data_IF_654387049361
#
_entry.id   IF_654387049361
#
_cell.length_a   1.000
_cell.length_b   1.000
_cell.length_c   1.000
_cell.angle_alpha   90.00
_cell.angle_beta   90.00
_cell.angle_gamma   90.00
#
_symmetry.space_group_name_H-M   'P 1'
#
loop_
_entity.id
_entity.type
_entity.pdbx_description
1 polymer ?
#
# COMPACT_ATOMS: atom_id res chain seq x y z
N UNK A 1 15.05 -19.14 12.44
CA UNK A 1 13.55 -18.61 13.32
C UNK A 1 13.53 -19.54 13.93
N UNK A 2 13.72 -19.91 15.11
CA UNK A 2 13.50 -20.98 16.43
C UNK A 2 11.76 -21.45 16.33
N UNK A 3 10.71 -20.84 16.05
CA UNK A 3 9.20 -20.28 15.72
C UNK A 3 9.02 -20.88 14.55
N UNK A 4 9.87 -21.03 13.55
CA UNK A 4 9.22 -21.24 11.98
C UNK A 4 8.38 -20.25 11.63
N UNK A 5 9.08 -19.21 11.90
CA UNK A 5 8.19 -17.76 11.40
C UNK A 5 9.74 -17.52 10.46
N UNK A 6 8.66 -17.46 9.06
CA UNK A 6 9.56 -16.93 8.10
C UNK A 6 9.24 -15.32 7.81
N UNK A 7 10.48 -14.56 7.30
CA UNK A 7 10.25 -13.07 6.67
C UNK A 7 11.34 -13.15 5.44
N UNK A 8 10.67 -12.16 4.82
CA UNK A 8 11.40 -11.84 2.89
C UNK A 8 11.02 -10.83 2.96
N UNK A 9 11.22 -10.22 1.71
CA UNK A 9 10.88 -8.74 0.94
C UNK A 9 9.71 -9.40 0.06
N UNK A 10 8.42 -8.52 -0.32
CA UNK A 10 7.92 -8.33 -1.18
C UNK A 10 8.12 -7.32 -1.98
N UNK A 11 7.59 -7.17 -3.28
CA UNK A 11 7.51 -5.99 -4.15
C UNK A 11 5.70 -5.70 -4.41
N UNK A 12 5.16 -5.02 -3.67
CA UNK A 12 3.97 -4.31 -4.65
C UNK A 12 3.74 -3.22 -5.01
N UNK A 13 3.05 -3.23 -6.36
CA UNK A 13 2.70 -2.18 -7.04
C UNK A 13 1.29 -1.64 -7.01
N UNK A 14 1.42 -0.27 -6.94
CA UNK A 14 0.22 0.55 -6.72
C UNK A 14 -0.23 1.17 -8.00
N UNK A 15 -1.35 0.51 -8.42
CA UNK A 15 -2.37 1.11 -9.34
C UNK A 15 -3.60 1.87 -8.89
N UNK A 16 -3.21 3.13 -8.36
CA UNK A 16 -4.33 3.63 -7.66
C UNK A 16 -5.19 4.95 -8.65
N UNK A 17 -5.98 4.59 -9.16
CA UNK A 17 -6.72 5.18 -10.21
C UNK A 17 -7.40 6.68 -10.26
N UNK A 18 -8.19 6.86 -8.72
CA UNK A 18 -9.22 7.76 -8.39
C UNK A 18 -7.95 8.45 -7.25
N UNK A 19 -8.67 9.90 -7.23
CA UNK A 19 -8.52 11.16 -6.09
C UNK A 19 -8.60 10.30 -5.19
N UNK A 20 -6.94 9.85 -4.54
CA UNK A 20 -7.23 9.34 -3.41
C UNK A 20 -7.00 10.52 -2.23
N UNK A 21 -7.95 10.08 -0.72
CA UNK A 21 -7.83 11.56 -0.16
C UNK A 21 -6.52 11.00 0.71
N UNK A 22 -5.28 12.29 0.27
CA UNK A 22 -3.97 11.98 1.21
C UNK A 22 -4.44 13.52 2.66
N UNK A 23 -3.89 12.62 4.12
CA UNK A 23 -4.04 13.95 4.87
C UNK A 23 -3.03 14.74 4.43
N UNK A 24 -3.02 15.66 4.18
CA UNK A 24 -1.76 17.19 3.83
C UNK A 24 -1.22 17.14 5.15
N UNK A 25 0.38 16.92 5.26
CA UNK A 25 1.17 17.75 6.17
C UNK A 25 1.44 18.73 5.59
N UNK A 26 0.63 19.65 6.25
CA UNK A 26 0.63 21.59 6.22
C UNK A 26 0.69 22.13 7.52
N UNK A 27 2.02 22.52 7.83
CA UNK A 27 2.40 23.26 9.08
C UNK A 27 1.66 24.47 8.49
N UNK A 28 -0.02 24.39 9.25
CA UNK A 28 -0.67 25.65 8.77
C UNK A 28 -2.02 25.04 8.83
N UNK A 29 -2.79 25.08 9.74
CA UNK A 29 -4.25 25.41 10.25
C UNK A 29 -5.35 24.43 9.06
N UNK A 30 -4.87 24.49 7.80
CA UNK A 30 -6.11 23.70 7.41
C UNK A 30 -6.21 22.64 7.21
N UNK A 31 -6.72 21.64 8.05
CA UNK A 31 -7.92 20.28 7.53
C UNK A 31 -8.25 20.17 6.34
N UNK A 32 -7.70 20.53 5.42
CA UNK A 32 -8.17 20.37 3.90
C UNK A 32 -7.86 18.71 3.49
N UNK A 33 -8.72 18.13 3.26
CA UNK A 33 -8.63 16.68 2.57
C UNK A 33 -8.25 16.80 1.22
N UNK A 34 -7.09 17.22 0.82
CA UNK A 34 -6.38 17.47 -0.59
C UNK A 34 -6.56 16.28 -1.53
N UNK A 35 -7.13 16.54 -2.72
CA UNK A 35 -6.93 14.98 -3.36
C UNK A 35 -5.65 14.72 -4.22
N UNK A 36 -4.63 14.18 -3.86
CA UNK A 36 -3.23 14.10 -4.30
C UNK A 36 -3.60 12.78 -5.13
N UNK A 37 -3.32 12.38 -6.60
CA UNK A 37 -3.16 11.31 -7.04
C UNK A 37 -1.28 10.57 -6.72
N UNK A 38 -1.56 9.66 -6.26
CA UNK A 38 -0.17 8.77 -6.70
C UNK A 38 0.06 8.99 -7.85
N UNK A 39 1.45 8.87 -8.20
CA UNK A 39 1.92 8.78 -9.01
C UNK A 39 1.82 7.36 -9.46
N UNK A 40 1.09 7.13 -10.73
CA UNK A 40 0.57 5.77 -11.44
C UNK A 40 1.69 4.81 -11.69
N UNK A 41 1.45 3.29 -11.28
CA UNK A 41 2.58 2.14 -10.66
C UNK A 41 3.69 2.56 -9.87
N UNK A 42 3.50 3.82 -8.64
CA UNK A 42 4.32 3.61 -7.39
C UNK A 42 4.82 2.07 -7.15
N UNK A 43 5.63 1.48 -6.85
CA UNK A 43 6.35 0.62 -6.33
C UNK A 43 6.92 0.86 -4.66
N UNK A 44 6.37 -0.39 -4.16
CA UNK A 44 7.08 -0.25 -2.63
C UNK A 44 7.82 -1.87 -2.28
N UNK A 45 8.92 -1.70 -1.55
CA UNK A 45 9.34 -3.21 -1.71
C UNK A 45 9.27 -3.16 0.37
N UNK A 46 8.53 -3.89 0.71
CA UNK A 46 8.04 -4.29 1.98
C UNK A 46 8.77 -5.79 2.89
N UNK A 47 9.15 -5.31 3.83
CA UNK A 47 9.76 -6.49 4.56
C UNK A 47 8.39 -7.00 5.49
N UNK A 48 8.14 -8.41 5.42
CA UNK A 48 7.20 -9.27 6.02
C UNK A 48 7.18 -10.23 6.80
N UNK A 49 6.90 -10.88 7.09
CA UNK A 49 6.78 -12.44 8.22
C UNK A 49 5.58 -12.78 7.48
N UNK A 50 5.67 -14.34 7.89
CA UNK A 50 4.43 -15.33 7.38
C UNK A 50 3.27 -14.80 8.42
N UNK A 51 3.40 -14.26 8.91
CA UNK A 51 2.06 -13.98 10.08
C UNK A 51 1.35 -13.11 9.36
N UNK A 52 1.77 -12.07 8.37
CA UNK A 52 1.49 -10.66 7.65
C UNK A 52 0.07 -10.97 7.06
N UNK A 53 -1.14 -10.61 7.68
CA UNK A 53 -1.86 -10.37 6.51
C UNK A 53 -2.61 -9.47 5.65
N UNK A 54 -3.01 -9.98 4.69
CA UNK A 54 -3.33 -8.93 3.63
C UNK A 54 -3.75 -7.86 3.71
N UNK A 55 -4.75 -7.51 4.48
CA UNK A 55 -5.24 -6.26 5.32
C UNK A 55 -4.13 -5.36 5.94
N UNK A 56 -3.13 -5.98 6.93
CA UNK A 56 -1.80 -5.36 7.36
C UNK A 56 -0.99 -4.92 6.01
N UNK A 57 -0.73 -5.84 5.05
CA UNK A 57 -0.08 -5.10 3.77
C UNK A 57 -0.77 -4.01 3.33
N UNK A 58 -2.12 -3.66 2.96
CA UNK A 58 -2.83 -2.68 2.86
C UNK A 58 -3.03 -1.02 3.27
N UNK A 59 -2.99 -1.84 4.38
CA UNK A 59 -3.43 -0.73 5.85
C UNK A 59 -1.61 0.14 5.81
N UNK A 60 -0.70 -0.92 5.79
CA UNK A 60 0.82 0.05 5.50
C UNK A 60 1.41 0.63 4.59
N UNK A 61 0.94 -0.11 3.57
CA UNK A 61 1.02 0.97 2.02
C UNK A 61 0.47 1.93 2.15
N UNK A 62 -1.11 2.07 2.89
CA UNK A 62 -1.80 3.56 2.54
C UNK A 62 -1.68 4.12 3.38
N UNK A 63 -1.17 4.02 4.73
CA UNK A 63 -0.34 4.75 5.95
C UNK A 63 1.07 5.56 4.75
N UNK A 64 1.43 4.60 4.70
CA UNK A 64 3.11 4.80 3.77
C UNK A 64 2.99 6.33 2.98
N UNK A 65 2.08 5.99 1.76
CA UNK A 65 1.54 6.99 0.92
C UNK A 65 0.17 7.78 1.14
N UNK A 66 -0.01 8.37 2.73
CA UNK A 66 -0.48 9.09 3.49
C UNK A 66 -1.97 8.91 2.99
N UNK A 67 -2.14 7.95 2.53
CA UNK A 67 -3.93 7.78 2.00
C UNK A 67 -4.70 7.26 3.02
N UNK A 68 -5.81 8.26 3.07
CA UNK A 68 -7.09 8.02 4.39
C UNK A 68 -8.25 7.65 3.94
N UNK A 69 -8.09 7.04 2.92
CA UNK A 69 -9.39 5.74 2.50
C UNK A 69 -9.55 4.97 3.27
N UNK A 70 -10.86 4.27 3.09
CA UNK A 70 -11.22 3.32 4.10
C UNK A 70 -9.89 1.90 3.31
N UNK A 71 -9.09 1.11 4.19
CA UNK A 71 -8.81 -0.13 3.73
C UNK A 71 -9.43 -1.26 2.56
N UNK A 72 -10.85 -1.48 3.22
CA UNK A 72 -12.26 -2.32 2.53
C UNK A 72 -12.56 -1.88 1.19
N UNK A 73 -12.07 -0.41 0.57
CA UNK A 73 -11.89 0.18 -0.96
C UNK A 73 -10.67 -0.71 -1.43
N UNK A 74 -9.84 -0.97 -0.72
CA UNK A 74 -8.68 -1.52 -1.75
C UNK A 74 -8.38 -2.82 -1.58
N UNK A 75 -8.16 -4.04 -2.42
CA UNK A 75 -7.66 -5.36 -2.33
C UNK A 75 -6.08 -5.13 -3.15
N UNK A 76 -5.62 -6.64 -2.66
CA UNK A 76 -4.26 -6.91 -2.91
C UNK A 76 -4.33 -8.48 -3.66
N UNK A 77 -3.60 -7.84 -5.06
CA UNK A 77 -3.82 -8.69 -6.36
C UNK A 77 -2.20 -9.51 -6.40
N UNK A 78 -1.95 -11.06 -6.31
CA UNK A 78 -0.92 -11.62 -7.21
C UNK A 78 -1.27 -11.91 -8.73
N UNK A 79 -0.24 -10.76 -8.95
CA UNK A 79 0.29 -11.05 -10.77
C UNK A 79 1.43 -12.42 -10.85
N UNK A 80 0.72 -12.83 -12.03
CA UNK A 80 1.39 -14.17 -12.72
C UNK A 80 1.65 -13.88 -14.13
N UNK A 81 3.01 -13.78 -14.33
CA UNK A 81 3.68 -13.93 -15.86
C UNK A 81 2.97 -15.35 -16.04
N UNK A 82 2.51 -15.75 -17.24
CA UNK A 82 2.60 -16.86 -18.16
C UNK A 82 3.45 -16.68 -18.96
N UNK A 83 5.17 -17.09 -19.14
CA UNK A 83 5.75 -17.18 -20.16
C UNK A 83 5.42 -17.13 -21.30
N UNK A 84 4.06 -17.34 -21.72
CA UNK A 84 3.48 -17.37 -23.15
C UNK A 84 2.97 -16.50 -23.54
N UNK A 85 3.21 -15.32 -23.81
CA UNK A 85 3.01 -13.81 -24.82
C UNK A 85 4.16 -13.19 -25.07
#
# INVERSE_FOLDING_TARGET
NSNGMYTGFIKVQLDLRRPITVKGGGAGGVKGQEAFYLPRGSINTLHISSTNTARQVIEALLRKFTVADNPAKFALFKRFSREDQ
#
